data_IF_767541520981
#
_entry.id   IF_767541520981
#
_cell.length_a   1.000
_cell.length_b   1.000
_cell.length_c   1.000
_cell.angle_alpha   90.00
_cell.angle_beta   90.00
_cell.angle_gamma   90.00
#
_symmetry.space_group_name_H-M   'P 1'
#
loop_
_entity.id
_entity.type
_entity.pdbx_description
1 polymer ?
#
# COMPACT_ATOMS: atom_id res chain seq x y z
N UNK A 1 16.91 6.31 9.17
CA UNK A 1 18.83 5.78 9.12
C UNK A 1 18.71 4.79 8.52
N UNK A 2 19.38 4.24 7.69
CA UNK A 2 19.58 2.65 7.20
C UNK A 2 20.37 2.23 8.47
N UNK A 3 19.65 0.97 8.92
CA UNK A 3 19.96 0.44 9.95
C UNK A 3 19.92 -1.15 9.34
N UNK A 4 21.12 -1.80 9.38
CA UNK A 4 21.67 -3.23 8.72
C UNK A 4 21.23 -3.78 10.24
N UNK A 5 20.03 -4.75 9.84
CA UNK A 5 19.43 -5.71 10.52
C UNK A 5 20.29 -7.07 11.11
N UNK A 6 21.52 -6.63 10.45
CA UNK A 6 22.33 -8.15 10.49
C UNK A 6 23.31 -8.11 11.96
N UNK A 7 23.84 -6.70 12.95
CA UNK A 7 24.58 -6.30 13.11
C UNK A 7 23.87 -6.73 14.49
N UNK A 8 22.70 -6.55 15.33
CA UNK A 8 22.42 -6.51 16.83
C UNK A 8 21.32 -7.41 17.06
N UNK A 9 21.45 -8.06 18.34
CA UNK A 9 20.82 -9.17 18.60
C UNK A 9 19.42 -9.36 18.15
N UNK A 10 18.58 -10.32 17.29
CA UNK A 10 18.05 -10.48 16.76
C UNK A 10 16.62 -9.65 17.45
N UNK A 11 16.02 -9.99 18.94
CA UNK A 11 14.55 -9.43 19.69
C UNK A 11 15.17 -8.30 19.67
N UNK A 12 16.16 -7.48 19.89
CA UNK A 12 16.15 -5.95 19.78
C UNK A 12 16.03 -5.35 18.77
N UNK A 13 16.56 -6.19 17.56
CA UNK A 13 16.24 -5.48 16.35
C UNK A 13 14.92 -5.35 15.75
N UNK A 14 14.28 -6.41 16.06
CA UNK A 14 13.14 -7.16 16.04
C UNK A 14 12.22 -5.91 16.32
N UNK A 15 11.89 -5.97 17.52
CA UNK A 15 10.99 -4.93 18.40
C UNK A 15 11.37 -3.37 17.46
N UNK A 16 12.32 -2.99 17.77
CA UNK A 16 12.49 -2.13 17.23
C UNK A 16 12.63 -1.25 15.69
N UNK A 17 12.28 -2.03 14.94
CA UNK A 17 11.88 -2.51 13.30
C UNK A 17 10.38 -2.37 13.54
N UNK A 18 9.79 -3.52 14.09
CA UNK A 18 8.24 -3.56 14.21
C UNK A 18 7.92 -2.84 14.93
N UNK A 19 8.24 -1.99 15.60
CA UNK A 19 7.01 -1.16 16.70
C UNK A 19 6.75 -0.05 15.71
N UNK A 20 7.58 0.83 15.22
CA UNK A 20 7.36 1.43 13.92
C UNK A 20 6.34 1.30 12.88
N UNK A 21 6.61 -0.26 12.33
CA UNK A 21 5.79 -0.24 11.58
C UNK A 21 4.12 -0.83 12.11
N UNK A 22 4.41 -1.15 13.08
CA UNK A 22 2.60 -1.37 14.23
C UNK A 22 1.99 -0.28 14.29
N UNK A 23 2.97 0.57 14.78
CA UNK A 23 1.98 1.99 14.84
C UNK A 23 1.59 2.82 13.12
N UNK A 24 2.31 2.68 12.64
CA UNK A 24 1.75 2.84 11.11
C UNK A 24 0.29 2.18 10.71
N UNK A 25 -0.08 1.19 11.17
CA UNK A 25 -0.45 0.44 10.77
C UNK A 25 -2.09 0.48 12.03
N UNK A 26 -1.54 0.71 13.42
CA UNK A 26 -2.96 1.01 13.70
C UNK A 26 -3.39 3.24 13.35
N UNK A 27 -2.20 3.94 12.99
CA UNK A 27 -2.80 5.03 12.91
C UNK A 27 -3.12 5.22 11.27
N UNK A 28 -3.39 4.31 10.32
CA UNK A 28 -3.91 4.32 8.90
C UNK A 28 -4.95 3.90 9.59
N UNK A 29 -5.42 2.85 10.20
CA UNK A 29 -6.80 2.37 11.03
C UNK A 29 -7.56 3.74 11.41
N UNK A 30 -7.20 4.17 12.57
CA UNK A 30 -7.39 5.61 13.00
C UNK A 30 -7.60 6.49 11.39
N UNK A 31 -7.11 6.95 10.97
CA UNK A 31 -7.27 8.02 9.73
C UNK A 31 -7.88 7.06 8.89
N UNK A 32 -8.36 5.52 8.48
CA UNK A 32 -9.48 5.78 7.58
C UNK A 32 -10.62 5.57 8.03
N UNK A 33 -11.22 5.65 9.36
CA UNK A 33 -12.08 5.67 10.02
C UNK A 33 -12.70 7.47 10.00
N UNK A 34 -11.55 8.07 10.49
CA UNK A 34 -12.03 9.61 10.19
C UNK A 34 -12.07 10.59 8.88
N UNK A 35 -11.64 9.29 7.63
CA UNK A 35 -11.77 10.19 6.60
C UNK A 35 -13.41 9.56 6.02
N UNK A 36 -13.54 8.21 6.57
CA UNK A 36 -15.18 7.60 6.10
C UNK A 36 -16.23 8.48 6.89
N UNK A 37 -15.99 9.05 8.54
CA UNK A 37 -16.85 9.66 8.93
C UNK A 37 -16.58 11.45 8.45
N UNK A 38 -16.06 11.85 8.04
CA UNK A 38 -15.78 13.44 7.31
C UNK A 38 -16.81 13.26 5.91
N UNK A 39 -16.12 11.93 5.34
CA UNK A 39 -16.80 11.58 3.76
C UNK A 39 -18.85 11.42 4.09
N UNK A 40 -19.14 10.84 4.95
CA UNK A 40 -20.76 10.50 5.21
C UNK A 40 -20.92 11.60 5.67
N UNK A 41 -20.42 12.53 6.75
CA UNK A 41 -21.21 13.68 7.41
C UNK A 41 -21.06 14.74 6.24
N UNK A 42 -20.07 14.94 5.36
CA UNK A 42 -20.35 16.40 4.73
C UNK A 42 -20.42 15.99 3.12
N UNK A 43 -20.03 14.94 2.67
CA UNK A 43 -20.27 14.36 1.50
C UNK A 43 -21.80 14.05 1.25
N UNK A 44 -22.58 13.62 2.23
CA UNK A 44 -23.72 12.68 1.98
C UNK A 44 -23.71 11.28 2.01
N UNK A 45 -24.77 10.58 2.15
CA UNK A 45 -25.47 8.92 2.36
C UNK A 45 -24.70 8.16 0.78
N UNK A 46 -25.07 9.57 -0.34
CA UNK A 46 -24.76 8.58 -1.55
C UNK A 46 -23.80 8.58 -1.94
N UNK A 47 -22.53 9.86 -1.93
CA UNK A 47 -21.17 9.62 -1.77
C UNK A 47 -20.81 8.81 -1.04
N UNK A 48 -20.91 8.43 0.06
CA UNK A 48 -20.48 7.68 0.87
C UNK A 48 -20.88 5.47 0.22
N UNK A 49 -22.00 5.46 -0.07
CA UNK A 49 -22.27 4.97 -0.68
C UNK A 49 -21.71 4.39 -1.78
N UNK A 50 -21.20 5.45 -2.73
CA UNK A 50 -20.46 5.27 -4.24
C UNK A 50 -19.31 4.93 -3.99
N UNK A 51 -18.41 5.70 -2.84
CA UNK A 51 -16.98 5.00 -2.38
C UNK A 51 -17.52 3.69 -1.69
N UNK A 52 -18.49 3.85 -0.94
CA UNK A 52 -18.26 2.32 -0.39
C UNK A 52 -18.32 0.78 -1.49
N UNK A 53 -19.14 1.48 -2.54
CA UNK A 53 -19.61 0.64 -3.83
C UNK A 53 -18.19 0.32 -4.89
N UNK A 54 -16.69 1.18 -4.72
CA UNK A 54 -16.04 0.91 -5.71
C UNK A 54 -15.29 0.39 -4.55
N UNK A 55 -14.96 0.29 -3.52
CA UNK A 55 -13.99 -0.45 -2.63
C UNK A 55 -13.48 -1.52 -3.50
N UNK A 56 -14.10 -2.91 -3.81
CA UNK A 56 -13.72 -4.34 -4.29
C UNK A 56 -13.03 -4.03 -5.38
N UNK A 57 -13.66 -2.96 -6.09
CA UNK A 57 -12.46 -2.97 -7.43
C UNK A 57 -11.15 -2.21 -6.74
N UNK A 58 -10.66 -0.97 -5.75
CA UNK A 58 -9.98 -0.51 -5.16
C UNK A 58 -9.10 -1.19 -4.66
N UNK A 59 -9.61 -2.31 -3.93
CA UNK A 59 -8.87 -3.45 -2.99
C UNK A 59 -7.66 -4.24 -3.71
N UNK A 60 -8.66 -4.53 -5.07
CA UNK A 60 -7.83 -5.45 -6.60
C UNK A 60 -6.63 -4.63 -6.95
N UNK A 61 -6.82 -2.93 -6.89
CA UNK A 61 -6.03 -2.67 -7.55
C UNK A 61 -4.76 -1.98 -6.72
N UNK A 62 -5.39 -2.09 -4.95
CA UNK A 62 -3.93 -2.15 -4.12
C UNK A 62 -3.30 -3.39 -4.08
N UNK A 63 -3.90 -4.41 -4.23
CA UNK A 63 -3.65 -6.02 -4.70
C UNK A 63 -2.10 -6.13 -5.15
N UNK A 64 -1.82 -4.93 -6.54
CA UNK A 64 -0.73 -5.07 -7.33
C UNK A 64 0.02 -4.45 -6.76
N UNK A 65 -0.25 -3.22 -6.02
CA UNK A 65 1.09 -2.03 -4.91
C UNK A 65 1.69 -2.98 -3.97
N UNK A 66 0.56 -3.66 -3.33
CA UNK A 66 1.00 -4.04 -2.20
C UNK A 66 2.16 -5.48 -2.74
N UNK A 67 1.77 -6.35 -3.65
CA UNK A 67 2.64 -7.21 -4.35
C UNK A 67 4.04 -6.52 -4.49
N UNK A 68 3.56 -5.50 -5.84
CA UNK A 68 5.28 -5.03 -6.29
C UNK A 68 5.81 -4.57 -4.74
N UNK A 69 5.08 -3.94 -3.82
CA UNK A 69 6.07 -3.84 -2.54
C UNK A 69 6.46 -4.98 -2.47
N UNK A 70 6.45 -5.97 -1.71
CA UNK A 70 6.67 -7.00 -1.33
C UNK A 70 7.54 -7.91 -1.95
N UNK A 71 7.85 -7.75 -3.61
CA UNK A 71 8.88 -8.11 -4.55
C UNK A 71 9.85 -7.58 -4.22
N UNK A 72 9.66 -5.86 -4.52
CA UNK A 72 11.00 -4.91 -4.05
C UNK A 72 11.28 -5.11 -2.84
N UNK A 73 10.91 -5.07 -1.82
CA UNK A 73 11.35 -5.21 -0.56
C UNK A 73 12.27 -6.57 -0.33
N UNK A 74 11.81 -7.62 -0.92
CA UNK A 74 12.47 -8.71 -0.29
C UNK A 74 14.01 -8.89 -1.38
N UNK A 75 13.99 -8.22 -2.72
CA UNK A 75 15.01 -8.79 -3.54
C UNK A 75 16.09 -7.15 -2.97
N UNK A 76 15.59 -6.23 -2.53
CA UNK A 76 16.42 -5.13 -1.82
C UNK A 76 17.15 -5.59 -0.40
N UNK A 77 16.46 -6.20 0.24
CA UNK A 77 16.79 -6.67 1.40
C UNK A 77 17.55 -7.75 1.39
N UNK A 78 17.39 -8.74 0.36
CA UNK A 78 18.83 -9.52 0.45
C UNK A 78 19.95 -9.11 -0.21
N UNK A 79 20.33 -8.62 -1.46
CA UNK A 79 21.06 -7.10 -2.11
C UNK A 79 21.74 -6.49 -0.78
N UNK A 80 21.36 -5.87 -0.03
CA UNK A 80 21.39 -4.90 1.05
C UNK A 80 22.45 -5.83 1.71
N UNK A 81 21.88 -6.90 2.54
CA UNK A 81 22.43 -7.99 3.26
C UNK A 81 23.82 -8.26 3.41
N UNK A 82 23.64 -8.65 1.43
CA UNK A 82 24.85 -9.50 0.58
C UNK A 82 25.94 -8.07 0.55
N UNK A 83 25.69 -6.62 1.01
CA UNK A 83 26.29 -5.96 0.61
C UNK A 83 26.41 -5.24 -0.49
N UNK A 84 25.83 -5.86 -1.65
CA UNK A 84 26.01 -5.47 -2.81
C UNK A 84 24.98 -4.13 -3.01
N UNK A 85 26.06 -3.22 -2.96
CA UNK A 85 25.29 -1.84 -3.30
C UNK A 85 25.02 -1.69 -4.79
N UNK A 86 25.72 -1.88 -5.36
CA UNK A 86 25.32 -1.88 -7.20
C UNK A 86 24.26 -2.94 -7.53
N UNK A 87 24.14 -3.65 -6.98
CA UNK A 87 22.73 -5.12 -6.86
C UNK A 87 21.85 -4.01 -6.42
N UNK A 88 21.53 -3.44 -5.10
CA UNK A 88 20.77 -2.37 -4.48
C UNK A 88 20.30 -1.58 -5.53
N UNK A 89 20.71 -0.33 -6.29
CA UNK A 89 20.58 0.15 -6.74
C UNK A 89 20.07 0.31 -8.23
N UNK A 90 20.31 -1.03 -8.61
CA UNK A 90 19.70 -2.03 -10.11
C UNK A 90 18.20 -2.20 -9.87
N UNK A 91 18.38 -3.27 -8.33
CA UNK A 91 16.94 -3.70 -8.02
C UNK A 91 15.81 -2.46 -7.78
N UNK A 92 16.62 -1.22 -7.22
CA UNK A 92 15.45 -0.17 -7.00
C UNK A 92 15.42 0.61 -7.93
N UNK A 93 16.07 0.86 -9.29
CA UNK A 93 15.67 1.42 -10.46
C UNK A 93 14.42 -0.03 -10.89
N UNK A 94 15.22 -1.09 -11.46
CA UNK A 94 14.11 -2.25 -11.80
C UNK A 94 12.78 -2.14 -11.07
N UNK A 95 12.58 -2.21 -9.91
CA UNK A 95 11.56 -1.82 -9.48
C UNK A 95 10.32 -0.79 -9.62
N UNK A 96 11.34 0.33 -9.65
CA UNK A 96 10.82 1.72 -9.90
C UNK A 96 9.92 1.44 -11.51
N UNK A 97 10.89 0.98 -12.68
CA UNK A 97 10.62 1.21 -13.96
C UNK A 97 9.25 -0.15 -14.33
N UNK A 98 9.69 -1.20 -13.46
CA UNK A 98 8.50 -2.32 -13.58
C UNK A 98 7.56 -1.51 -13.04
N UNK A 99 7.12 -1.27 -11.68
CA UNK A 99 6.14 -0.73 -10.84
C UNK A 99 5.04 0.99 -11.39
N UNK A 100 5.87 1.32 -12.10
CA UNK A 100 5.54 2.49 -12.51
C UNK A 100 4.84 2.13 -14.11
N UNK A 101 5.51 1.11 -15.17
CA UNK A 101 4.93 0.82 -16.49
C UNK A 101 3.75 0.14 -15.94
N UNK A 102 3.55 -1.16 -14.80
CA UNK A 102 2.60 -1.52 -14.51
C UNK A 102 0.91 -0.56 -13.90
N UNK A 103 1.75 0.46 -13.37
CA UNK A 103 0.36 1.78 -12.91
C UNK A 103 0.44 1.98 -14.11
N UNK A 104 0.85 2.61 -14.90
CA UNK A 104 0.06 3.18 -16.78
C UNK A 104 -0.74 2.12 -16.88
N UNK A 105 -0.14 0.95 -17.29
CA UNK A 105 -1.16 0.02 -17.92
C UNK A 105 -2.68 0.02 -17.15
N UNK A 106 -2.16 -0.19 -16.03
CA UNK A 106 -3.73 -0.27 -14.86
C UNK A 106 -4.67 1.25 -14.55
N UNK A 107 -4.30 2.29 -14.59
CA UNK A 107 -4.31 3.59 -15.13
C UNK A 107 -5.28 3.42 -16.42
N UNK A 108 -4.62 3.35 -17.47
CA UNK A 108 -5.38 3.27 -18.70
C UNK A 108 -6.13 2.35 -19.13
N UNK A 109 -6.16 0.68 -18.78
CA UNK A 109 -7.17 -0.27 -18.34
C UNK A 109 -8.50 0.25 -17.42
N UNK A 110 -7.76 1.21 -16.51
CA UNK A 110 -9.23 1.27 -15.19
C UNK A 110 -9.63 2.61 -15.81
N UNK A 111 -9.24 3.22 -16.46
CA UNK A 111 -9.94 4.51 -16.85
C UNK A 111 -10.67 4.47 -17.77
N UNK A 112 -11.01 3.31 -18.88
CA UNK A 112 -11.43 2.85 -20.40
C UNK A 112 -13.02 1.85 -19.19
N UNK A 113 -12.22 1.37 -18.34
CA UNK A 113 -13.55 0.45 -18.11
C UNK A 113 -14.00 0.25 -16.81
N UNK A 114 -13.99 1.35 -16.00
CA UNK A 114 -14.43 2.16 -14.89
C UNK A 114 -15.47 2.22 -14.58
N UNK A 115 -16.72 2.49 -15.63
CA UNK A 115 -18.23 1.97 -15.75
C UNK A 115 -18.70 0.52 -15.46
N UNK A 116 -17.36 -0.26 -16.44
CA UNK A 116 -17.97 -1.74 -16.93
C UNK A 116 -17.99 -2.60 -15.52
N UNK A 117 -16.29 -2.16 -14.53
CA UNK A 117 -16.41 -2.61 -13.61
C UNK A 117 -17.78 -2.17 -12.55
N UNK A 118 -17.84 -1.34 -12.77
CA UNK A 118 -18.87 -0.94 -11.21
C UNK A 118 -20.39 -1.46 -11.88
N UNK A 119 -20.87 -1.98 -13.01
CA UNK A 119 -21.96 -2.57 -13.76
C UNK A 119 -21.60 -4.06 -13.08
N UNK A 120 -20.47 -4.61 -13.68
CA UNK A 120 -20.04 -5.60 -13.07
C UNK A 120 -20.53 -6.51 -11.86
N UNK A 121 -20.28 -5.31 -10.59
CA UNK A 121 -20.27 -5.69 -9.40
C UNK A 121 -21.76 -4.86 -8.93
N UNK A 122 -22.87 -4.97 -9.87
CA UNK A 122 -24.16 -4.15 -10.12
C UNK A 122 -24.62 -3.42 -9.08
N UNK A 123 -24.01 -2.17 -9.35
CA UNK A 123 -23.45 -1.06 -9.07
C UNK A 123 -25.07 -0.44 -8.66
N UNK A 124 -25.83 -0.20 -8.12
CA UNK A 124 -27.34 0.81 -8.09
C UNK A 124 -26.87 2.43 -8.92
N UNK A 125 -27.93 2.11 -9.47
CA UNK A 125 -27.87 3.54 -10.82
C UNK A 125 -27.90 4.69 -10.27
N UNK A 126 -28.59 5.19 -8.73
CA UNK A 126 -28.88 6.37 -8.59
C UNK A 126 -26.92 6.84 -8.21
N UNK A 127 -26.12 5.94 -7.57
CA UNK A 127 -24.74 5.67 -7.31
C UNK A 127 -23.44 5.72 -8.48
N UNK A 128 -24.32 5.34 -8.98
CA UNK A 128 -23.12 5.10 -10.50
C UNK A 128 -22.29 5.85 -10.79
N UNK A 129 -23.02 7.21 -11.07
CA UNK A 129 -22.15 8.17 -11.66
C UNK A 129 -21.06 8.86 -10.87
N UNK A 130 -21.70 8.42 -9.38
CA UNK A 130 -20.56 9.54 -8.56
C UNK A 130 -19.40 7.88 -8.28
N UNK A 131 -19.45 6.76 -8.63
CA UNK A 131 -18.84 5.81 -8.06
C UNK A 131 -18.15 5.83 -9.38
N UNK A 132 -18.59 5.45 -10.71
CA UNK A 132 -17.76 6.21 -11.75
C UNK A 132 -16.68 7.46 -12.18
N UNK A 133 -16.89 8.15 -11.29
CA UNK A 133 -16.01 9.89 -10.76
C UNK A 133 -15.00 9.49 -10.04
N UNK A 134 -15.36 8.27 -9.06
CA UNK A 134 -14.57 8.32 -8.08
C UNK A 134 -13.29 7.79 -8.18
N UNK A 135 -14.03 6.12 -9.01
CA UNK A 135 -12.84 5.21 -9.47
C UNK A 135 -12.03 5.82 -10.62
N UNK A 136 -12.70 6.83 -11.20
CA UNK A 136 -11.88 8.02 -12.63
C UNK A 136 -10.81 8.38 -11.53
N UNK A 137 -11.19 9.24 -10.84
CA UNK A 137 -10.25 9.61 -10.00
C UNK A 137 -8.82 8.98 -9.69
N UNK A 138 -9.54 8.01 -8.85
CA UNK A 138 -8.13 6.93 -8.39
C UNK A 138 -7.51 6.37 -8.78
N UNK A 139 -7.75 6.03 -10.39
CA UNK A 139 -7.10 5.35 -10.99
C UNK A 139 -6.27 6.17 -11.93
N UNK A 140 -5.99 7.40 -11.51
CA UNK A 140 -5.00 8.26 -12.12
C UNK A 140 -3.88 8.02 -10.80
N UNK A 141 -4.76 8.19 -9.96
CA UNK A 141 -3.90 8.55 -8.51
C UNK A 141 -2.90 6.92 -8.66
N UNK A 142 -2.79 5.60 -9.49
CA UNK A 142 -2.59 4.94 -8.82
C UNK A 142 -0.76 4.46 -8.72
N UNK A 143 -0.34 5.68 -10.08
CA UNK A 143 0.94 6.11 -10.09
C UNK A 143 1.58 6.60 -9.11
N UNK A 144 0.91 7.48 -8.28
CA UNK A 144 1.32 7.61 -6.24
C UNK A 144 1.24 6.73 -5.63
N UNK A 145 0.25 5.53 -5.78
CA UNK A 145 -0.23 4.63 -4.42
C UNK A 145 1.12 3.55 -5.17
N UNK A 146 1.12 3.42 -6.53
CA UNK A 146 2.40 2.40 -6.83
C UNK A 146 3.90 2.58 -6.33
N UNK A 147 4.01 4.13 -6.93
CA UNK A 147 5.15 5.25 -6.22
C UNK A 147 5.37 4.93 -5.14
N UNK A 148 4.60 4.87 -4.36
CA UNK A 148 4.26 5.46 -3.13
C UNK A 148 4.96 3.86 -2.00
N UNK A 149 4.16 2.97 -2.39
CA UNK A 149 4.39 1.41 -1.64
C UNK A 149 5.52 0.93 -2.24
N UNK A 150 6.14 1.12 -3.07
CA UNK A 150 7.23 0.68 -3.88
C UNK A 150 8.70 1.76 -3.20
N UNK A 151 8.39 2.86 -2.74
CA UNK A 151 9.44 3.23 -1.76
C UNK A 151 9.47 3.26 -0.30
N UNK A 152 8.37 2.73 0.05
CA UNK A 152 8.10 2.42 1.25
C UNK A 152 8.24 1.34 1.79
N UNK A 153 8.62 0.14 0.33
CA UNK A 153 8.94 -1.26 0.51
C UNK A 153 10.46 -1.38 1.03
N UNK A 154 10.97 -0.37 -0.33
CA UNK A 154 12.58 -0.48 -0.25
C UNK A 154 12.96 0.71 1.31
N UNK A 155 12.47 1.38 1.90
CA UNK A 155 12.95 1.88 3.03
C UNK A 155 12.98 0.67 3.94
N UNK A 156 11.65 -0.19 4.45
CA UNK A 156 11.62 -1.19 5.12
C UNK A 156 13.03 -2.24 4.85
N UNK A 157 13.19 -2.28 3.66
CA UNK A 157 14.16 -3.28 2.75
C UNK A 157 15.52 -2.98 3.06
N UNK A 158 15.56 -1.10 3.65
CA UNK A 158 17.07 -0.85 4.17
C UNK A 158 16.77 -0.54 5.74
N UNK A 159 16.09 -1.22 6.62
CA UNK A 159 16.12 -0.99 7.63
C UNK A 159 15.61 0.08 8.17
N UNK A 160 14.73 1.07 7.35
CA UNK A 160 14.17 2.27 8.32
C UNK A 160 12.55 1.90 8.47
N UNK A 161 12.12 1.09 9.11
CA UNK A 161 10.91 1.67 9.54
C UNK A 161 9.77 2.80 9.88
N UNK A 162 10.76 4.35 10.17
CA UNK A 162 10.84 5.58 10.81
C UNK A 162 10.07 6.00 9.63
N UNK A 163 11.23 6.04 8.45
CA UNK A 163 10.52 7.03 7.36
C UNK A 163 9.51 6.84 6.91
N UNK A 164 8.55 5.66 6.84
CA UNK A 164 7.41 5.52 6.03
C UNK A 164 6.53 6.10 7.23
N UNK A 165 6.89 5.95 8.67
CA UNK A 165 5.06 6.35 9.27
C UNK A 165 5.80 7.95 9.20
N UNK A 166 6.40 8.46 9.23
CA UNK A 166 6.30 10.10 9.32
C UNK A 166 5.79 10.69 7.87
N UNK A 167 5.60 9.83 7.00
CA UNK A 167 5.09 9.91 5.59
C UNK A 167 3.77 9.70 5.44
N UNK A 168 3.57 8.65 6.61
CA UNK A 168 1.95 8.28 6.55
C UNK A 168 1.27 9.45 7.21
N UNK A 169 1.91 9.77 8.35
CA UNK A 169 1.65 11.06 9.52
C UNK A 169 1.01 12.21 8.70
N UNK A 170 2.20 12.29 8.12
CA UNK A 170 1.99 14.03 7.25
C UNK A 170 0.80 13.70 6.01
N UNK A 171 0.89 12.60 5.49
CA UNK A 171 -0.15 12.34 4.30
C UNK A 171 -1.42 12.65 5.32
N UNK A 172 -1.64 11.43 6.29
CA UNK A 172 -3.09 11.43 6.54
C UNK A 172 -3.63 12.37 7.13
N UNK A 173 -2.75 13.65 7.76
CA UNK A 173 -3.12 14.81 8.41
C UNK A 173 -3.71 15.91 7.21
N UNK A 174 -2.53 15.73 5.87
CA UNK A 174 -2.61 16.75 5.16
C UNK A 174 -4.18 16.19 3.99
N UNK A 175 -4.13 14.80 4.12
CA UNK A 175 -5.36 14.35 3.52
C UNK A 175 -6.91 14.77 4.41
N UNK A 176 -6.88 14.52 5.65
CA UNK A 176 -7.62 14.96 6.62
C UNK A 176 -7.81 16.78 6.44
N UNK A 177 -7.60 17.50 5.88
CA UNK A 177 -7.03 18.93 6.02
C UNK A 177 -8.37 19.18 4.27
N UNK A 178 -7.66 18.44 3.53
CA UNK A 178 -7.83 18.78 1.88
C UNK A 178 -9.27 18.00 2.23
N UNK A 179 -9.75 16.87 2.47
CA UNK A 179 -11.44 16.45 2.90
C UNK A 179 -12.39 17.57 3.58
N UNK A 180 -11.91 18.19 4.38
CA UNK A 180 -12.63 19.25 5.12
C UNK A 180 -12.50 20.24 4.42
N UNK A 181 -11.81 20.71 3.49
CA UNK A 181 -11.78 21.93 1.95
C UNK A 181 -12.92 21.42 1.20
N UNK A 182 -12.21 20.37 0.13
CA UNK A 182 -13.02 19.86 -0.35
C UNK A 182 -14.51 19.61 0.04
N UNK A 183 -14.92 18.54 0.58
CA UNK A 183 -16.07 18.21 1.05
C UNK A 183 -17.03 19.43 1.91
N UNK A 184 -16.24 19.75 3.01
CA UNK A 184 -17.35 20.08 3.66
C UNK A 184 -17.16 21.90 3.83
N UNK A 185 -15.91 22.32 2.69
CA UNK A 185 -16.55 24.12 2.37
C UNK A 185 -16.32 24.45 0.88
N UNK A 186 -16.07 23.64 0.30
CA UNK A 186 -16.26 23.88 -1.67
C UNK A 186 -17.39 22.69 -1.94
N UNK A 187 -17.84 21.65 -1.24
CA UNK A 187 -18.97 20.99 -1.20
C UNK A 187 -18.99 19.99 -2.74
N UNK A 188 -17.68 19.51 -2.72
CA UNK A 188 -17.49 18.82 -4.02
C UNK A 188 -17.75 17.35 -3.95
N UNK A 189 -18.60 17.04 -2.44
CA UNK A 189 -19.03 15.48 -2.60
C UNK A 189 -18.01 14.60 -2.87
N UNK A 190 -18.17 13.68 -3.59
CA UNK A 190 -17.42 12.90 -3.71
C UNK A 190 -16.42 13.02 -4.54
N UNK A 191 -16.03 14.31 -5.55
CA UNK A 191 -14.93 14.43 -6.57
C UNK A 191 -13.68 14.88 -5.40
N UNK A 192 -14.45 15.87 -3.88
CA UNK A 192 -13.71 16.17 -3.20
C UNK A 192 -13.03 15.41 -2.18
N UNK A 193 -13.57 14.13 -1.78
CA UNK A 193 -13.16 13.02 -1.31
C UNK A 193 -11.72 12.42 -2.09
N UNK A 194 -12.64 11.99 -3.75
CA UNK A 194 -11.31 11.43 -4.26
C UNK A 194 -10.24 12.38 -4.87
N UNK A 195 -10.30 13.65 -4.79
CA UNK A 195 -9.35 14.45 -4.93
C UNK A 195 -8.26 14.92 -3.86
N UNK A 196 -9.23 15.12 -2.50
CA UNK A 196 -7.96 15.00 -1.25
C UNK A 196 -6.80 13.71 -1.35
N UNK A 197 -7.51 12.48 -1.08
CA UNK A 197 -6.93 11.07 -1.59
C UNK A 197 -5.53 11.73 -2.70
N UNK A 198 -5.96 11.48 -3.77
CA UNK A 198 -5.40 12.02 -4.74
C UNK A 198 -4.25 13.16 -4.55
N UNK A 199 -4.41 13.64 -4.32
CA UNK A 199 -3.21 15.10 -3.83
C UNK A 199 -2.62 15.07 -2.44
N UNK A 200 -2.97 14.16 -1.64
CA UNK A 200 -2.14 14.43 0.07
C UNK A 200 -1.34 12.82 -1.04
N UNK A 201 -1.96 11.90 -1.35
CA UNK A 201 -0.90 10.65 -2.06
C UNK A 201 0.24 10.86 -2.99
N UNK A 202 -0.33 11.50 -3.84
CA UNK A 202 1.03 12.62 -4.40
C UNK A 202 1.52 13.09 -4.29
N UNK A 203 1.38 13.87 -3.19
CA UNK A 203 2.69 14.82 -2.16
C UNK A 203 3.40 14.17 -1.49
N UNK A 204 2.87 12.68 -1.06
CA UNK A 204 3.86 12.17 -0.17
C UNK A 204 4.46 10.62 -1.18
N UNK A 205 4.24 10.54 -2.08
CA UNK A 205 5.04 9.49 -3.03
C UNK A 205 6.11 10.53 -3.51
N UNK A 206 5.84 11.80 -3.93
CA UNK A 206 6.87 12.69 -4.75
C UNK A 206 7.82 13.01 -3.42
N UNK A 207 7.39 13.33 -2.10
CA UNK A 207 8.65 13.05 -1.32
C UNK A 207 9.40 11.61 -0.33
N UNK A 208 8.60 11.12 -0.65
CA UNK A 208 8.97 9.32 -0.35
C UNK A 208 10.26 9.34 -1.40
N UNK A 209 9.76 9.65 -2.88
CA UNK A 209 10.98 9.44 -3.92
C UNK A 209 12.25 10.24 -3.59
N UNK A 210 11.71 11.93 -3.57
CA UNK A 210 13.40 12.25 -2.99
C UNK A 210 13.96 11.86 -1.77
N UNK A 211 13.27 11.26 -1.18
CA UNK A 211 14.26 11.06 -0.05
C UNK A 211 14.57 9.94 0.02
N UNK A 212 13.94 8.99 -0.78
CA UNK A 212 14.79 7.65 -1.24
C UNK A 212 15.41 7.93 -2.11
N UNK A 213 15.98 8.59 -2.78
CA UNK A 213 16.99 9.00 -4.17
C UNK A 213 17.74 9.57 -3.44
N UNK A 214 17.97 10.74 -2.58
CA UNK A 214 18.74 11.11 -1.99
C UNK A 214 19.56 10.08 -1.01
N UNK A 215 19.03 9.18 -0.55
CA UNK A 215 19.57 8.73 0.68
C UNK A 215 20.47 7.03 0.17
N UNK A 216 19.47 6.72 -1.44
CA UNK A 216 20.25 5.56 -2.02
C UNK A 216 21.61 6.59 -3.04
N UNK A 217 22.15 7.83 -3.42
CA UNK A 217 22.64 8.67 -3.80
C UNK A 217 24.12 8.47 -2.75
N UNK A 218 23.54 8.81 -1.25
CA UNK A 218 24.74 8.73 0.10
C UNK A 218 25.37 7.35 -0.02
N UNK A 219 24.27 6.07 -0.22
CA UNK A 219 24.61 4.77 0.47
C UNK A 219 25.41 4.33 -1.03
N UNK A 220 25.16 4.16 -2.11
CA UNK A 220 25.69 3.38 -3.28
C UNK A 220 26.39 4.18 -4.31
N UNK A 221 26.55 5.76 -3.83
CA UNK A 221 27.57 6.40 -4.89
C UNK A 221 26.39 6.91 -6.12
N UNK A 222 27.21 7.90 -6.69
CA UNK A 222 26.38 8.35 -7.72
C UNK A 222 26.64 7.79 -9.02
N UNK A 223 27.18 6.85 -9.26
CA UNK A 223 27.65 5.28 -10.10
C UNK A 223 25.96 5.14 -11.14
N UNK A 224 26.44 5.73 -12.84
CA UNK A 224 25.03 4.94 -13.65
C UNK A 224 24.54 3.52 -13.41
N UNK A 225 23.54 2.70 -12.83
CA UNK A 225 23.11 1.54 -13.07
C UNK A 225 22.18 1.31 -14.34
N UNK A 226 21.90 0.56 -15.04
CA UNK A 226 20.96 -0.01 -15.94
C UNK A 226 19.45 0.90 -15.15
N UNK A 227 18.64 1.15 -16.19
CA UNK A 227 17.56 1.35 -15.43
C UNK A 227 16.37 0.06 -15.34
N UNK A 228 16.68 -0.97 -15.93
CA UNK A 228 16.15 -2.49 -16.01
C UNK A 228 16.91 -3.60 -16.10
N UNK A 229 16.80 -3.98 -15.07
CA UNK A 229 17.67 -5.52 -15.28
C UNK A 229 16.89 -6.86 -15.32
N UNK A 230 16.50 -7.65 -16.38
CA UNK A 230 15.44 -8.33 -16.70
C UNK A 230 15.86 -9.84 -15.60
N UNK A 231 16.83 -9.87 -15.33
CA UNK A 231 16.98 -11.11 -13.98
C UNK A 231 16.24 -10.78 -12.71
N UNK A 232 16.54 -9.26 -12.40
CA UNK A 232 15.90 -8.61 -10.92
C UNK A 232 14.68 -8.26 -11.53
N UNK A 233 13.67 -8.55 -11.93
CA UNK A 233 12.67 -8.42 -12.65
C UNK A 233 12.28 -9.07 -12.52
N UNK A 234 12.51 -10.52 -12.81
CA UNK A 234 11.87 -11.89 -12.60
C UNK A 234 11.85 -12.19 -11.31
N UNK A 235 12.67 -12.01 -10.39
CA UNK A 235 13.00 -11.77 -9.28
C UNK A 235 11.89 -11.33 -8.24
N UNK A 236 11.47 -10.10 -8.88
CA UNK A 236 10.66 -9.31 -7.98
C UNK A 236 9.15 -9.85 -8.21
N UNK A 237 8.87 -10.26 -9.90
CA UNK A 237 7.57 -10.59 -9.80
C UNK A 237 7.47 -12.68 -9.05
N UNK A 238 7.83 -13.10 -9.11
CA UNK A 238 8.56 -14.17 -8.23
C UNK A 238 7.47 -14.22 -7.14
N UNK A 239 7.95 -12.89 -6.49
CA UNK A 239 7.20 -13.01 -4.88
C UNK A 239 6.12 -12.08 -5.76
N UNK A 240 6.08 -11.31 -6.23
CA UNK A 240 5.25 -9.94 -6.26
C UNK A 240 3.37 -10.89 -6.70
N UNK A 241 3.74 -11.61 -7.57
CA UNK A 241 2.55 -12.03 -8.80
C UNK A 241 1.92 -13.18 -7.55
N UNK A 242 2.57 -14.12 -7.02
CA UNK A 242 1.99 -14.99 -5.75
C UNK A 242 1.11 -14.29 -4.62
N UNK A 243 2.07 -13.09 -4.37
CA UNK A 243 1.38 -12.43 -3.29
C UNK A 243 0.15 -11.07 -3.58
N UNK A 244 0.02 -10.95 -5.33
CA UNK A 244 -1.18 -10.13 -6.02
C UNK A 244 -2.18 -10.93 -5.59
N UNK A 245 -1.58 -12.65 -5.96
CA UNK A 245 -3.01 -13.18 -6.42
C UNK A 245 -3.69 -13.77 -4.42
N UNK A 246 -3.20 -14.02 -3.66
CA UNK A 246 -3.07 -14.05 -2.35
C UNK A 246 -4.24 -12.92 -2.28
N UNK A 247 -3.74 -11.67 -1.98
CA UNK A 247 -4.65 -10.79 -2.40
C UNK A 247 -5.81 -10.40 -2.66
N UNK A 248 -5.79 -10.72 -3.74
CA UNK A 248 -7.23 -10.57 -4.75
C UNK A 248 -7.75 -11.72 -4.02
N UNK A 249 -7.53 -12.99 -4.14
CA UNK A 249 -8.46 -14.35 -3.84
C UNK A 249 -8.84 -13.62 -2.38
N UNK A 250 -8.48 -13.47 -1.38
CA UNK A 250 -9.01 -13.10 -0.34
C UNK A 250 -9.77 -11.85 -0.47
N UNK A 251 -9.79 -10.78 -0.99
CA UNK A 251 -11.04 -9.90 -1.22
C UNK A 251 -11.69 -10.67 -1.84
N UNK A 252 -12.06 -11.23 -2.84
CA UNK A 252 -13.17 -12.08 -3.61
C UNK A 252 -14.21 -12.91 -2.65
N UNK A 253 -13.03 -13.87 -2.55
CA UNK A 253 -13.51 -14.73 -0.84
C UNK A 253 -14.01 -14.01 0.52
N UNK A 254 -13.91 -12.75 0.52
CA UNK A 254 -14.43 -12.24 1.69
C UNK A 254 -16.15 -11.23 0.98
N UNK A 255 -15.97 -10.67 -0.09
CA UNK A 255 -17.31 -10.44 -1.27
C UNK A 255 -18.29 -11.58 -1.08
N UNK A 256 -17.94 -12.93 -0.97
CA UNK A 256 -18.92 -14.37 -1.27
C UNK A 256 -19.65 -14.01 0.26
N UNK A 257 -18.21 -14.03 1.46
CA UNK A 257 -19.04 -14.05 2.86
C UNK A 257 -20.01 -13.02 2.88
N UNK A 258 -19.52 -11.74 2.65
CA UNK A 258 -20.68 -10.65 2.74
C UNK A 258 -21.55 -11.01 2.18
N UNK A 259 -22.07 -11.11 0.79
CA UNK A 259 -23.10 -11.87 0.34
C UNK A 259 -23.96 -12.75 1.25
N UNK A 260 -23.26 -13.66 1.59
CA UNK A 260 -24.04 -14.64 2.52
C UNK A 260 -24.60 -14.20 3.90
N UNK A 261 -23.72 -12.90 4.11
CA UNK A 261 -24.23 -12.33 5.67
C UNK A 261 -24.90 -11.31 5.47
N UNK A 262 -24.98 -10.58 4.17
CA UNK A 262 -26.37 -9.78 3.88
C UNK A 262 -27.67 -10.60 3.81
N UNK A 263 -27.84 -11.89 3.73
CA UNK A 263 -29.70 -12.70 3.56
C UNK A 263 -29.93 -12.63 4.79
N UNK A 264 -28.74 -12.85 6.01
CA UNK A 264 -29.42 -12.79 7.44
C UNK A 264 -29.92 -11.55 8.33
N UNK A 265 -30.60 -10.91 7.33
CA UNK A 265 -30.59 -9.04 7.77
C UNK A 265 -30.02 -8.25 8.53
N UNK A 266 -30.32 -6.93 8.62
CA UNK A 266 -29.60 -5.59 9.32
C UNK A 266 -28.70 -5.66 10.64
N UNK A 267 -29.39 -6.43 11.75
CA UNK A 267 -28.79 -7.16 12.79
C UNK A 267 -27.42 -7.92 12.62
N UNK A 268 -27.58 -8.76 11.97
CA UNK A 268 -26.41 -9.74 11.68
C UNK A 268 -25.12 -9.10 10.69
N UNK A 269 -25.82 -8.32 9.63
CA UNK A 269 -24.63 -7.57 9.07
C UNK A 269 -23.76 -6.84 10.05
N UNK A 270 -24.95 -5.73 10.89
CA UNK A 270 -24.03 -5.01 11.76
C UNK A 270 -23.49 -5.43 12.37
N UNK A 271 -23.54 -6.73 13.45
CA UNK A 271 -22.95 -7.23 14.17
C UNK A 271 -21.34 -8.08 13.45
N UNK A 272 -21.55 -8.36 12.07
CA UNK A 272 -20.42 -8.83 11.20
C UNK A 272 -19.51 -7.78 10.79
N UNK A 273 -20.18 -6.86 10.81
CA UNK A 273 -19.32 -5.30 10.18
C UNK A 273 -18.76 -5.11 10.89
N UNK A 274 -19.20 -4.97 12.51
CA UNK A 274 -18.38 -4.61 13.53
C UNK A 274 -17.07 -5.83 14.10
N UNK A 275 -17.49 -6.80 13.72
CA UNK A 275 -16.57 -7.83 13.94
C UNK A 275 -15.09 -8.31 12.91
N UNK A 276 -15.70 -7.78 11.55
CA UNK A 276 -14.74 -7.98 10.37
C UNK A 276 -13.62 -6.40 10.33
N UNK A 277 -14.20 -5.55 11.32
CA UNK A 277 -13.48 -4.42 11.19
C UNK A 277 -11.96 -4.34 12.38
N UNK A 278 -12.62 -5.93 13.62
CA UNK A 278 -11.95 -5.94 14.70
C UNK A 278 -10.53 -6.94 14.03
N UNK A 279 -11.30 -7.67 13.20
CA UNK A 279 -10.74 -9.02 12.18
C UNK A 279 -9.28 -8.24 11.54
N UNK A 280 -9.72 -6.93 10.80
CA UNK A 280 -9.01 -6.81 9.64
C UNK A 280 -7.97 -5.98 10.66
N UNK A 281 -7.68 -5.38 11.59
CA UNK A 281 -6.94 -4.61 12.35
C UNK A 281 -6.37 -5.67 12.45
N UNK A 282 -6.47 -7.39 13.52
CA UNK A 282 -5.30 -8.39 13.75
C UNK A 282 -4.62 -8.70 12.73
N UNK A 283 -5.69 -8.86 11.77
CA UNK A 283 -4.90 -9.67 10.07
C UNK A 283 -3.77 -8.45 9.78
N UNK A 284 -3.86 -7.32 10.09
CA UNK A 284 -3.22 -6.25 9.46
C UNK A 284 -1.93 -6.06 10.19
N UNK A 285 -1.84 -6.37 11.83
CA UNK A 285 -0.70 -6.40 12.75
C UNK A 285 0.12 -7.79 12.15
N UNK A 286 -0.66 -8.85 11.80
CA UNK A 286 0.06 -10.16 11.69
C UNK A 286 0.78 -9.83 10.29
N UNK A 287 -0.33 -9.36 9.51
CA UNK A 287 0.69 -9.31 8.00
C UNK A 287 1.68 -8.18 8.32
N UNK A 288 1.90 -7.08 9.22
CA UNK A 288 3.27 -6.08 9.13
C UNK A 288 4.29 -6.92 9.80
N UNK A 289 3.70 -7.91 11.07
CA UNK A 289 4.85 -8.85 11.34
C UNK A 289 5.54 -9.65 10.57
N UNK A 290 4.68 -10.41 9.87
CA UNK A 290 5.31 -11.17 8.13
C UNK A 290 5.98 -10.61 7.62
N UNK A 291 6.01 -8.80 7.43
CA UNK A 291 6.73 -8.26 6.57
C UNK A 291 7.79 -7.59 7.44
N UNK A 292 7.97 -7.53 8.79
CA UNK A 292 9.18 -7.25 9.01
C UNK A 292 10.10 -8.28 9.46
N UNK A 293 9.83 -9.53 9.52
CA UNK A 293 10.32 -11.30 9.33
C UNK A 293 10.68 -11.39 8.37
N UNK A 294 10.16 -10.97 6.73
CA UNK A 294 10.53 -11.21 5.46
C UNK A 294 11.50 -10.27 5.63
N UNK A 295 11.54 -8.90 5.76
CA UNK A 295 12.88 -7.99 5.37
C UNK A 295 14.02 -8.52 6.07
N UNK A 296 14.29 -8.65 7.38
CA UNK A 296 14.90 -9.50 8.51
C UNK A 296 15.87 -10.35 7.92
N UNK A 297 14.79 -11.68 7.22
CA UNK A 297 14.93 -13.13 6.98
C UNK A 297 15.51 -12.49 5.62
N UNK A 298 15.49 -11.97 5.15
CA UNK A 298 15.80 -11.83 3.54
C UNK A 298 17.21 -10.69 3.59
N UNK A 299 17.68 -9.88 4.65
CA UNK A 299 18.86 -9.55 4.63
C UNK A 299 20.23 -10.38 5.19
N UNK A 300 19.55 -11.50 6.30
CA UNK A 300 20.01 -12.11 7.11
C UNK A 300 20.91 -13.29 6.03
N UNK A 301 19.81 -14.18 5.07
CA UNK A 301 19.75 -14.56 4.15
C UNK A 301 20.77 -14.13 3.28
N UNK A 302 20.93 -12.83 2.96
CA UNK A 302 22.28 -11.94 1.83
C UNK A 302 23.36 -12.07 2.57
N UNK A 303 23.67 -12.14 4.16
CA UNK A 303 24.67 -11.89 4.60
C UNK A 303 25.41 -13.60 4.83
N UNK A 304 24.51 -13.99 4.81
CA UNK A 304 25.17 -15.58 4.37
C UNK A 304 24.82 -16.11 5.80
N UNK A 305 24.57 -15.76 6.91
CA UNK A 305 24.11 -16.16 8.12
C UNK A 305 22.89 -16.93 8.56
N UNK A 306 23.10 -18.31 7.86
CA UNK A 306 22.17 -19.22 7.65
C UNK A 306 21.49 -19.81 9.04
N UNK A 307 22.87 -19.53 10.11
CA UNK A 307 22.92 -20.36 11.71
C UNK A 307 21.91 -19.53 12.57
N UNK A 308 21.25 -18.18 12.09
CA UNK A 308 20.67 -17.27 13.14
C UNK A 308 18.97 -17.76 13.48
N UNK A 309 19.00 -18.90 12.16
CA UNK A 309 17.25 -18.64 12.52
C UNK A 309 16.88 -19.83 13.08
N UNK A 310 17.66 -20.71 13.82
CA UNK A 310 17.31 -21.86 14.79
C UNK A 310 17.01 -21.53 16.56
N UNK A 311 17.46 -19.87 16.41
CA UNK A 311 17.64 -20.19 18.15
C UNK A 311 16.45 -18.76 18.25
N UNK A 312 15.34 -17.83 17.76
CA UNK A 312 14.25 -17.28 17.60
C UNK A 312 13.06 -18.20 17.64
#
# INVERSE_FOLDING_TARGET
MVTDLTKEHPDKTLWRFLLPMMFSVAFQQIYNIADSMIAGRFAGEDALAAVGASYPITVIFMAFAVGMNLGASVIVSRLFGAGDRKGVKRAVTTAFASSLSLAVILTVYGYFFCRNMMEWIHTPQNIMQDGVLYLKIYVFGLIFLMLYNVCTGIFTALGDSRTPLWFLLGSSAGNIVLDLLFVAKLHWGVAGVACATFIAQGISAVLALVTLLVRLQKFAGTERVPLFDRKLFVQILAIAVPSILQQSVLSVGNLFVQDIVNRYGSAVVAGYSGAIKLNTFAINIFMTLGSCLSSYTAQNIGAGKQEDFGQG
#
